data_IF_065082930949
#
_entry.id   IF_065082930949
#
_cell.length_a   1.000
_cell.length_b   1.000
_cell.length_c   1.000
_cell.angle_alpha   90.00
_cell.angle_beta   90.00
_cell.angle_gamma   90.00
#
_symmetry.space_group_name_H-M   'P 1'
#
loop_
_entity.id
_entity.type
_entity.pdbx_description
1 polymer ?
#
# COMPACT_ATOMS: atom_id res chain seq x y z
N UNK A 1 8.29 1.40 10.36
CA UNK A 1 6.24 1.30 10.56
C UNK A 1 6.12 1.09 11.90
N UNK A 2 5.32 2.20 12.55
CA UNK A 2 4.95 2.16 14.00
C UNK A 2 3.27 2.09 13.79
N UNK A 3 3.01 1.16 14.55
CA UNK A 3 1.19 0.82 15.17
C UNK A 3 1.35 1.34 16.47
N UNK A 4 0.56 2.22 17.07
CA UNK A 4 0.21 2.66 18.36
C UNK A 4 -1.16 1.92 18.60
N UNK A 5 -1.36 1.41 19.33
CA UNK A 5 -2.95 0.29 19.85
C UNK A 5 -2.79 1.58 21.10
N UNK A 6 -4.12 2.60 21.06
CA UNK A 6 -4.35 3.26 22.10
C UNK A 6 -5.01 2.41 23.11
N UNK A 7 -5.14 2.54 24.68
CA UNK A 7 -5.66 2.18 25.12
C UNK A 7 -7.46 2.18 25.37
N UNK A 8 -7.80 1.10 25.14
CA UNK A 8 -9.20 0.63 25.48
C UNK A 8 -10.00 0.31 26.52
N UNK A 9 -11.18 0.96 27.13
CA UNK A 9 -11.59 1.02 28.47
C UNK A 9 -11.88 -0.94 28.91
N UNK A 10 -11.08 -1.49 29.94
CA UNK A 10 -11.23 -3.03 30.37
C UNK A 10 -10.97 -4.16 29.26
N UNK A 11 -10.28 -3.62 28.32
CA UNK A 11 -9.23 -5.02 26.73
C UNK A 11 -8.02 -4.53 27.03
N UNK A 12 -7.35 -3.41 27.05
CA UNK A 12 -5.65 -3.57 26.92
C UNK A 12 -5.39 -2.24 27.57
N UNK A 13 -4.57 -2.22 27.76
CA UNK A 13 -3.19 -0.54 27.93
C UNK A 13 -2.96 -0.30 26.64
N UNK A 14 -1.94 0.87 26.80
CA UNK A 14 -1.67 1.28 25.29
C UNK A 14 -0.28 0.59 24.60
N UNK A 15 -0.21 -0.22 23.85
CA UNK A 15 0.53 -0.88 23.18
C UNK A 15 1.55 -0.22 21.74
N UNK A 16 2.70 -0.25 21.74
CA UNK A 16 3.19 0.29 20.61
C UNK A 16 4.26 -0.99 19.95
N UNK A 17 3.96 -1.19 18.96
CA UNK A 17 4.69 -2.29 18.10
C UNK A 17 5.75 -1.12 16.85
N UNK A 18 6.64 -1.68 16.66
CA UNK A 18 7.61 -0.92 15.93
C UNK A 18 8.54 -1.68 14.79
N UNK A 19 8.58 -1.46 13.51
CA UNK A 19 9.20 -2.48 12.95
C UNK A 19 10.10 -1.16 11.38
N UNK A 20 11.78 -2.17 11.76
CA UNK A 20 12.40 -1.58 10.76
C UNK A 20 12.42 -2.30 9.61
N UNK A 21 13.44 -2.13 8.47
CA UNK A 21 13.40 -3.25 7.36
C UNK A 21 14.59 -4.01 8.15
N UNK A 22 15.52 -3.69 8.95
CA UNK A 22 16.15 -5.09 10.00
C UNK A 22 15.32 -5.78 10.53
N UNK A 23 14.67 -4.83 11.36
CA UNK A 23 13.88 -5.73 13.13
C UNK A 23 12.38 -5.69 12.22
N UNK A 24 11.68 -6.54 12.14
CA UNK A 24 10.58 -7.12 11.99
C UNK A 24 10.51 -8.03 13.61
N UNK A 25 10.10 -7.49 14.83
CA UNK A 25 9.73 -8.47 15.98
C UNK A 25 8.72 -9.02 15.82
N UNK A 26 8.49 -10.38 16.30
CA UNK A 26 7.17 -10.66 16.66
C UNK A 26 7.22 -11.31 18.36
N UNK A 27 5.50 -10.54 19.17
CA UNK A 27 5.55 -11.08 20.13
C UNK A 27 4.26 -11.98 20.56
N UNK A 28 4.47 -13.20 20.21
CA UNK A 28 3.62 -14.32 20.27
C UNK A 28 2.90 -14.18 21.57
N UNK A 29 2.07 -13.53 21.90
CA UNK A 29 1.09 -14.10 23.53
C UNK A 29 -0.10 -15.13 23.42
N UNK A 30 0.14 -15.98 23.58
CA UNK A 30 -1.51 -17.22 23.42
C UNK A 30 -2.42 -16.81 24.71
N UNK A 31 -3.19 -15.35 24.30
CA UNK A 31 -4.32 -15.29 25.49
C UNK A 31 -4.50 -13.65 25.86
N UNK A 32 -3.89 -12.91 25.13
CA UNK A 32 -3.68 -11.48 24.76
C UNK A 32 -4.85 -11.38 23.69
N UNK A 33 -5.53 -10.00 24.16
CA UNK A 33 -6.36 -9.33 22.97
C UNK A 33 -5.85 -8.76 21.64
N UNK A 34 -4.00 -8.56 21.77
CA UNK A 34 -3.77 -8.26 21.20
C UNK A 34 -2.40 -9.58 20.60
N UNK A 35 -2.78 -10.03 19.31
CA UNK A 35 -1.51 -11.16 18.94
C UNK A 35 -0.85 -10.51 17.77
N UNK A 36 0.87 -10.98 17.73
CA UNK A 36 1.93 -10.58 17.09
C UNK A 36 2.35 -11.94 16.47
N UNK A 37 2.19 -12.80 14.88
CA UNK A 37 2.97 -13.58 14.77
C UNK A 37 3.95 -13.60 13.77
N UNK A 38 4.79 -13.54 13.69
CA UNK A 38 5.84 -14.11 12.59
C UNK A 38 5.06 -15.05 11.46
N UNK A 39 5.26 -14.61 10.13
CA UNK A 39 4.78 -15.73 9.25
C UNK A 39 5.40 -15.51 8.22
N UNK A 40 7.28 -16.02 8.29
CA UNK A 40 7.95 -16.59 7.17
C UNK A 40 7.35 -17.34 5.95
N UNK A 41 6.98 -16.48 5.24
CA UNK A 41 6.30 -17.10 3.69
C UNK A 41 7.50 -17.53 2.94
N UNK A 42 7.83 -19.06 2.28
CA UNK A 42 8.41 -19.10 1.59
C UNK A 42 9.31 -18.34 0.77
N UNK A 43 10.59 -18.23 0.43
CA UNK A 43 11.12 -17.39 -0.69
C UNK A 43 11.99 -16.60 0.33
N UNK A 44 12.04 -16.12 1.54
CA UNK A 44 12.65 -14.62 2.24
C UNK A 44 11.99 -13.66 2.47
N UNK A 45 10.64 -14.04 2.46
CA UNK A 45 10.35 -12.93 2.48
C UNK A 45 9.48 -13.23 4.38
N UNK A 46 10.00 -11.82 4.78
CA UNK A 46 9.65 -11.40 6.40
C UNK A 46 8.73 -10.76 6.28
N UNK A 47 7.15 -11.52 7.12
CA UNK A 47 6.47 -11.13 6.79
C UNK A 47 5.71 -11.27 8.77
N UNK A 48 5.29 -10.12 9.47
CA UNK A 48 4.51 -10.14 10.61
C UNK A 48 3.12 -9.81 10.76
N UNK A 49 2.48 -10.64 11.33
CA UNK A 49 0.81 -10.36 11.49
C UNK A 49 0.39 -9.85 12.78
N UNK A 50 -0.30 -9.13 12.41
CA UNK A 50 -1.20 -8.62 14.07
C UNK A 50 -2.06 -8.22 13.88
N UNK A 51 -2.61 -8.75 15.25
CA UNK A 51 -4.11 -8.69 14.88
C UNK A 51 -4.63 -8.17 16.35
N UNK A 52 -5.29 -7.01 16.55
CA UNK A 52 -6.37 -6.58 17.36
C UNK A 52 -7.44 -7.29 17.86
N UNK A 53 -8.14 -8.71 18.36
CA UNK A 53 -9.23 -8.73 18.50
C UNK A 53 -9.97 -8.01 18.77
N UNK A 54 -9.87 -6.92 19.71
CA UNK A 54 -10.54 -6.04 20.51
C UNK A 54 -11.40 -5.23 19.15
N UNK A 55 -10.85 -4.68 18.59
CA UNK A 55 -10.95 -3.71 17.76
C UNK A 55 -11.40 -4.41 16.43
N UNK A 56 -11.62 -5.48 16.06
CA UNK A 56 -11.61 -6.61 14.54
C UNK A 56 -10.57 -6.05 14.12
N UNK A 57 -9.44 -6.13 14.00
CA UNK A 57 -8.35 -4.94 13.03
C UNK A 57 -6.97 -6.14 12.82
N UNK A 58 -7.16 -6.37 11.67
CA UNK A 58 -5.98 -7.03 11.77
C UNK A 58 -4.93 -6.65 10.23
N UNK A 59 -3.45 -6.13 10.48
CA UNK A 59 -2.34 -5.52 10.30
C UNK A 59 -1.42 -7.02 9.50
N UNK A 60 -0.67 -6.43 8.32
CA UNK A 60 0.42 -7.07 8.27
C UNK A 60 1.10 -6.13 7.93
N UNK A 61 2.69 -6.56 8.07
CA UNK A 61 3.92 -6.35 7.94
C UNK A 61 5.00 -6.66 7.30
N UNK A 62 5.62 -6.39 5.98
CA UNK A 62 6.35 -7.29 5.23
C UNK A 62 7.70 -6.34 4.55
N UNK A 63 8.46 -6.83 4.58
CA UNK A 63 9.51 -6.84 3.99
C UNK A 63 9.23 -7.28 2.76
N UNK A 64 9.90 -6.27 1.95
CA UNK A 64 10.00 -6.21 0.26
C UNK A 64 11.00 -5.92 -0.02
N UNK A 65 12.36 -6.78 -0.16
CA UNK A 65 13.78 -5.91 -0.40
C UNK A 65 14.43 -4.75 0.72
N UNK A 66 14.73 -3.50 0.07
CA UNK A 66 15.17 -2.62 0.86
C UNK A 66 13.73 -1.82 1.68
N UNK A 67 12.59 -2.13 1.36
CA UNK A 67 11.48 -1.20 1.61
C UNK A 67 10.35 -2.50 2.96
N UNK A 68 9.31 -1.80 3.80
CA UNK A 68 8.44 -1.98 4.32
C UNK A 68 7.03 -1.68 3.87
N UNK A 69 6.55 -2.42 3.94
CA UNK A 69 4.89 -2.60 3.15
C UNK A 69 4.20 -2.85 4.18
N UNK A 70 2.99 -2.52 4.48
CA UNK A 70 1.79 -2.86 5.30
C UNK A 70 0.23 -2.55 4.83
N UNK A 71 -0.31 -3.73 5.17
CA UNK A 71 -2.18 -3.88 5.01
C UNK A 71 -2.81 -3.71 6.28
N UNK A 72 -3.79 -3.07 6.27
CA UNK A 72 -4.66 -3.19 7.59
C UNK A 72 -6.17 -2.99 7.02
N UNK A 73 -6.86 -4.31 8.09
CA UNK A 73 -8.22 -4.41 7.79
C UNK A 73 -8.81 -3.56 8.92
N UNK A 74 -9.73 -2.73 9.20
CA UNK A 74 -10.53 -2.64 10.51
C UNK A 74 -11.70 -2.22 10.08
N UNK A 75 -12.59 -2.26 11.04
CA UNK A 75 -14.33 -2.26 11.03
C UNK A 75 -15.02 -0.92 10.00
N UNK A 76 -14.91 -0.29 9.25
CA UNK A 76 -15.52 0.88 9.19
C UNK A 76 -16.20 1.89 10.01
N UNK A 77 -17.10 1.57 11.07
CA UNK A 77 -17.35 2.16 12.74
C UNK A 77 -15.77 2.59 13.22
N UNK A 78 -15.02 2.39 13.65
CA UNK A 78 -13.97 2.39 13.97
C UNK A 78 -12.87 3.18 13.56
N UNK A 79 -13.39 3.10 11.83
CA UNK A 79 -12.49 4.04 11.12
C UNK A 79 -12.92 5.67 11.05
N UNK A 80 -13.87 5.67 11.42
CA UNK A 80 -14.89 6.97 11.16
C UNK A 80 -14.95 7.39 12.65
N UNK A 81 -14.84 7.20 13.60
CA UNK A 81 -15.50 7.54 14.61
C UNK A 81 -14.69 8.57 15.49
N UNK A 82 -12.92 8.22 14.68
CA UNK A 82 -12.11 9.73 15.64
C UNK A 82 -11.13 10.36 14.31
N UNK A 83 -11.63 10.82 13.01
CA UNK A 83 -11.10 11.96 12.43
C UNK A 83 -10.41 11.05 11.56
N UNK A 84 -10.90 10.67 10.77
CA UNK A 84 -10.98 9.38 9.30
C UNK A 84 -9.51 9.28 9.43
N UNK A 85 -9.18 7.82 9.20
CA UNK A 85 -7.68 7.60 9.17
C UNK A 85 -7.29 8.66 8.23
N UNK A 86 -6.10 9.45 9.04
CA UNK A 86 -5.07 10.90 8.14
C UNK A 86 -3.94 9.61 7.69
N UNK A 87 -4.04 8.79 6.95
CA UNK A 87 -3.47 8.72 6.02
C UNK A 87 -3.40 9.52 4.90
N UNK A 88 -2.47 10.05 4.19
CA UNK A 88 -3.11 9.88 2.25
C UNK A 88 -3.45 8.14 1.67
N UNK A 89 -4.56 7.68 2.34
CA UNK A 89 -4.71 6.32 1.66
C UNK A 89 -5.16 6.76 0.67
N UNK A 90 -4.91 6.13 -0.71
CA UNK A 90 -5.63 6.10 -1.56
C UNK A 90 -7.19 5.23 -1.23
N UNK A 91 -8.06 6.02 -0.58
CA UNK A 91 -9.06 5.22 -0.11
C UNK A 91 -9.44 4.35 -1.52
N UNK A 92 -9.78 3.53 -1.29
CA UNK A 92 -10.33 2.77 -2.39
C UNK A 92 -11.59 2.91 -2.93
N UNK A 93 -12.43 3.57 -2.21
CA UNK A 93 -13.82 4.76 -2.48
C UNK A 93 -13.11 5.86 -3.00
N UNK A 94 -12.38 6.01 -3.76
CA UNK A 94 -11.84 7.50 -4.54
C UNK A 94 -11.66 7.46 -6.33
N UNK A 95 -11.87 6.67 -6.66
CA UNK A 95 -12.36 6.47 -8.01
C UNK A 95 -13.40 5.77 -8.58
N UNK A 96 -14.61 6.68 -8.04
CA UNK A 96 -15.83 6.10 -8.53
C UNK A 96 -16.30 7.86 -8.64
N UNK A 97 -15.65 9.21 -8.30
CA UNK A 97 -15.56 9.94 -9.26
C UNK A 97 -14.12 9.71 -10.07
N UNK A 98 -15.01 9.15 -11.16
CA UNK A 98 -13.76 9.63 -12.70
C UNK A 98 -13.38 10.83 -12.61
N UNK A 99 -12.31 11.39 -12.99
CA UNK A 99 -11.29 11.95 -13.38
C UNK A 99 -10.37 12.93 -12.04
N UNK A 100 -8.93 12.33 -12.70
CA UNK A 100 -7.74 12.90 -12.12
C UNK A 100 -7.01 11.81 -11.51
N UNK A 101 -7.26 10.67 -11.97
CA UNK A 101 -5.33 10.02 -11.73
C UNK A 101 -5.27 9.50 -13.12
N UNK A 102 -5.50 9.96 -13.99
CA UNK A 102 -4.92 9.72 -15.30
C UNK A 102 -3.36 10.16 -14.74
N UNK A 103 -2.24 9.36 -15.43
CA UNK A 103 -0.84 10.02 -15.19
C UNK A 103 -1.21 11.49 -15.96
N UNK A 104 -0.35 12.49 -15.58
CA UNK A 104 -0.65 13.72 -16.40
C UNK A 104 -0.61 13.61 -17.59
N UNK A 105 -2.13 14.14 -18.16
CA UNK A 105 -1.77 13.85 -19.24
C UNK A 105 -1.37 15.46 -19.53
N UNK A 106 0.10 15.23 -20.29
CA UNK A 106 0.89 16.53 -20.71
C UNK A 106 0.32 16.78 -22.09
N UNK A 107 -0.99 16.13 -22.73
CA UNK A 107 -1.48 17.02 -23.41
C UNK A 107 -2.09 18.02 -22.62
N UNK A 108 -1.31 19.10 -22.36
CA UNK A 108 -1.77 20.66 -22.13
C UNK A 108 -1.69 20.96 -23.53
N UNK A 109 -2.90 20.91 -24.27
CA UNK A 109 -3.07 21.99 -25.51
C UNK A 109 -1.88 22.68 -26.42
N UNK A 110 -0.89 22.29 -27.18
CA UNK A 110 -0.39 23.02 -28.44
C UNK A 110 -1.42 22.61 -29.58
N UNK A 111 -2.54 22.13 -29.82
CA UNK A 111 -3.30 22.84 -31.25
C UNK A 111 -3.09 24.22 -31.30
N UNK A 112 -1.50 24.26 -31.97
CA UNK A 112 -0.91 25.49 -32.34
C UNK A 112 -1.27 24.46 -34.29
N UNK A 113 -1.53 25.12 -35.32
CA UNK A 113 -1.51 24.57 -36.05
C UNK A 113 0.12 23.69 -36.59
N UNK A 114 0.03 22.63 -37.20
CA UNK A 114 1.72 21.99 -38.18
C UNK A 114 2.46 23.34 -38.80
N UNK A 115 3.27 23.03 -37.95
CA UNK A 115 5.00 23.45 -38.27
C UNK A 115 5.75 22.48 -38.03
N UNK A 116 6.56 22.00 -38.76
CA UNK A 116 7.59 20.71 -39.05
C UNK A 116 8.92 20.79 -37.65
N UNK A 117 8.39 20.85 -35.99
CA UNK A 117 9.15 21.19 -35.19
C UNK A 117 9.54 19.87 -34.25
N UNK A 118 10.97 19.43 -34.67
CA UNK A 118 11.48 18.26 -34.26
C UNK A 118 11.51 18.41 -31.86
N UNK A 119 10.64 16.99 -32.15
CA UNK A 119 10.24 16.54 -30.85
C UNK A 119 11.30 17.02 -30.11
N UNK A 120 11.29 17.46 -28.71
CA UNK A 120 12.33 17.74 -27.80
C UNK A 120 13.02 16.12 -27.35
N UNK A 121 14.12 16.47 -27.08
CA UNK A 121 14.46 14.96 -26.76
C UNK A 121 13.99 14.71 -25.27
N UNK A 122 13.48 15.44 -24.29
CA UNK A 122 13.38 15.19 -23.14
C UNK A 122 11.36 14.79 -22.90
N UNK A 123 10.48 15.05 -23.96
CA UNK A 123 9.10 14.35 -24.37
C UNK A 123 9.41 12.93 -24.28
N UNK A 124 9.97 12.38 -25.85
CA UNK A 124 10.35 11.34 -26.18
C UNK A 124 10.75 9.79 -24.72
N UNK A 125 11.86 10.91 -24.20
CA UNK A 125 11.91 9.45 -23.14
C UNK A 125 11.46 9.63 -22.31
N UNK A 126 10.62 10.23 -21.56
CA UNK A 126 9.61 10.09 -20.85
C UNK A 126 8.59 9.25 -21.24
N UNK A 127 7.93 9.83 -22.81
CA UNK A 127 6.95 8.64 -23.04
C UNK A 127 7.51 6.95 -23.15
N UNK A 128 9.25 7.05 -23.51
CA UNK A 128 9.59 5.51 -23.51
C UNK A 128 9.55 5.32 -21.74
N UNK A 129 9.63 5.91 -20.80
CA UNK A 129 9.99 5.29 -19.46
C UNK A 129 8.65 4.95 -18.93
N UNK A 130 7.16 6.03 -19.26
CA UNK A 130 5.74 5.43 -18.96
C UNK A 130 5.79 4.07 -19.21
N UNK A 131 6.12 4.02 -20.87
CA UNK A 131 5.49 2.48 -21.32
C UNK A 131 6.38 1.55 -20.66
N UNK A 132 7.43 1.39 -20.31
CA UNK A 132 8.56 0.50 -19.67
C UNK A 132 7.45 0.13 -18.34
N UNK A 133 7.47 1.50 -17.73
CA UNK A 133 6.77 1.32 -16.46
C UNK A 133 5.19 0.75 -16.36
N UNK A 134 4.75 1.08 -17.41
CA UNK A 134 3.15 0.62 -17.20
C UNK A 134 3.53 -1.08 -17.38
N UNK A 135 4.58 -1.60 -18.41
CA UNK A 135 4.67 -2.48 -19.04
C UNK A 135 5.05 -3.73 -17.69
N UNK A 136 5.76 -3.21 -17.17
CA UNK A 136 6.46 -4.28 -15.66
C UNK A 136 5.43 -4.48 -14.86
N UNK A 137 4.51 -3.21 -14.34
CA UNK A 137 3.49 -2.81 -13.70
C UNK A 137 2.52 -4.12 -14.06
N UNK A 138 2.24 -4.24 -15.09
CA UNK A 138 0.96 -5.00 -15.54
C UNK A 138 1.53 -6.69 -15.76
N UNK A 139 3.26 -6.74 -15.83
CA UNK A 139 3.38 -8.09 -15.54
C UNK A 139 2.92 -8.83 -14.14
N UNK A 140 3.26 -8.14 -13.26
CA UNK A 140 2.98 -7.80 -11.47
C UNK A 140 2.13 -8.42 -11.62
N UNK A 141 0.96 -6.78 -11.47
CA UNK A 141 -0.14 -6.42 -10.70
C UNK A 141 -1.15 -6.83 -12.20
N UNK A 142 -1.72 -7.98 -12.27
CA UNK A 142 -2.79 -8.28 -13.42
C UNK A 142 -3.99 -7.51 -13.25
N UNK A 143 -4.29 -6.88 -12.44
CA UNK A 143 -5.45 -5.74 -12.21
C UNK A 143 -5.07 -4.24 -12.31
N UNK A 144 -5.73 -3.82 -12.98
CA UNK A 144 -5.54 -1.69 -13.48
C UNK A 144 -5.90 -1.20 -12.00
N UNK A 145 -5.71 -1.93 -11.30
CA UNK A 145 -6.30 -1.19 -9.76
C UNK A 145 -5.35 0.20 -9.38
N UNK A 146 -5.95 0.62 -7.87
CA UNK A 146 -4.85 1.48 -7.36
C UNK A 146 -3.42 1.01 -7.13
N UNK A 147 -3.54 -0.45 -6.53
CA UNK A 147 -1.99 -0.97 -6.80
C UNK A 147 -1.39 -1.03 -7.88
N UNK A 148 -1.78 -0.96 -9.42
CA UNK A 148 -1.34 -0.68 -10.10
C UNK A 148 -0.69 0.44 -10.90
N UNK A 149 -1.45 2.14 -10.18
CA UNK A 149 -1.65 2.92 -10.75
C UNK A 149 0.09 3.68 -9.25
N UNK A 150 -0.21 3.41 -8.17
CA UNK A 150 0.88 3.38 -7.35
C UNK A 150 2.43 2.55 -7.77
N UNK A 151 2.04 1.34 -8.69
CA UNK A 151 3.33 0.86 -8.90
C UNK A 151 3.85 1.74 -10.32
N UNK A 152 3.23 2.15 -11.13
CA UNK A 152 3.82 2.74 -12.20
C UNK A 152 3.92 4.36 -11.48
N UNK A 153 3.49 4.74 -10.58
CA UNK A 153 4.48 5.73 -10.02
C UNK A 153 5.22 5.95 -9.51
N UNK A 154 6.00 4.62 -8.74
CA UNK A 154 6.91 4.89 -7.60
C UNK A 154 7.65 4.12 -8.48
N UNK A 155 7.48 3.25 -9.89
CA UNK A 155 8.91 3.08 -10.88
C UNK A 155 9.52 3.95 -11.99
N UNK A 156 8.18 5.00 -12.02
CA UNK A 156 9.02 6.61 -12.33
C UNK A 156 9.13 7.61 -11.60
N UNK A 157 9.14 7.51 -10.41
CA UNK A 157 9.52 8.57 -9.61
C UNK A 157 10.95 7.78 -8.91
N UNK A 158 11.06 6.36 -8.73
CA UNK A 158 11.96 5.97 -7.98
C UNK A 158 12.75 4.99 -9.18
N UNK A 159 12.69 4.90 -9.91
CA UNK A 159 13.62 3.41 -10.87
C UNK A 159 14.15 2.32 -10.10
N UNK A 160 12.83 2.10 -9.13
CA UNK A 160 13.82 1.09 -8.42
C UNK A 160 12.50 0.44 -8.37
N UNK A 161 12.69 -0.90 -9.58
CA UNK A 161 11.93 -2.20 -9.20
C UNK A 161 11.58 -2.77 -8.16
N UNK A 162 12.14 -2.71 -6.99
CA UNK A 162 12.26 -3.27 -5.83
C UNK A 162 10.69 -2.64 -5.02
N UNK A 163 11.02 -1.41 -4.98
CA UNK A 163 9.84 -0.65 -4.46
C UNK A 163 7.85 -1.19 -5.59
N UNK A 164 8.41 -1.34 -6.97
CA UNK A 164 6.97 -2.28 -7.86
C UNK A 164 6.35 -3.06 -6.72
N UNK A 165 7.22 -4.28 -6.93
CA UNK A 165 7.08 -5.46 -6.06
C UNK A 165 6.44 -5.10 -4.76
N UNK A 166 6.48 -4.13 -4.01
CA UNK A 166 6.16 -3.48 -2.83
C UNK A 166 4.28 -3.46 -2.79
N UNK A 167 4.17 -2.83 -3.75
CA UNK A 167 2.76 -2.18 -4.60
C UNK A 167 2.01 -3.91 -4.66
N UNK A 168 2.77 -5.00 -5.31
CA UNK A 168 2.55 -6.23 -5.18
C UNK A 168 2.16 -7.31 -4.10
N UNK A 169 3.25 -6.89 -3.19
CA UNK A 169 3.24 -7.27 -2.01
C UNK A 169 2.06 -6.72 -0.64
N UNK A 170 1.81 -5.33 -0.98
CA UNK A 170 0.66 -4.74 -0.34
C UNK A 170 -1.00 -5.19 -1.01
N UNK A 171 -1.46 -5.66 -2.22
CA UNK A 171 -2.09 -6.31 -2.76
C UNK A 171 -2.17 -7.46 -2.10
N UNK A 172 -1.13 -8.79 -2.02
CA UNK A 172 -1.64 -10.06 -1.95
C UNK A 172 -1.95 -10.27 -0.18
N UNK A 173 -1.32 -9.08 0.60
CA UNK A 173 -1.55 -8.99 2.00
C UNK A 173 -3.01 -8.47 2.47
N UNK A 174 -3.37 -7.33 1.04
CA UNK A 174 -4.80 -7.30 1.51
C UNK A 174 -5.37 -8.41 0.79
N UNK A 175 -5.80 -9.35 0.05
CA UNK A 175 -6.34 -10.26 0.26
C UNK A 175 -6.02 -11.30 0.86
N UNK A 176 -4.76 -11.32 1.76
CA UNK A 176 -4.62 -12.46 3.00
C UNK A 176 -5.36 -11.92 4.54
N UNK A 177 -5.83 -10.67 4.64
CA UNK A 177 -6.34 -10.04 5.60
C UNK A 177 -8.02 -11.00 6.05
N UNK A 178 -7.89 -11.57 6.43
CA UNK A 178 -9.17 -12.24 7.25
C UNK A 178 -10.24 -11.38 6.96
N UNK A 179 -11.95 -11.42 6.78
CA UNK A 179 -13.28 -10.70 6.93
C UNK A 179 -12.36 -10.49 8.87
N UNK A 180 -13.06 -8.82 9.10
CA UNK A 180 -13.65 -8.33 10.51
C UNK A 180 -14.41 -9.14 11.12
N UNK A 181 -14.09 -9.34 11.83
CA UNK A 181 -14.62 -10.52 13.06
C UNK A 181 -15.59 -9.85 13.97
N UNK A 182 -15.91 -8.37 13.90
CA UNK A 182 -16.72 -7.46 14.51
C UNK A 182 -17.84 -7.42 13.82
N UNK A 183 -18.73 -8.28 14.04
CA UNK A 183 -20.56 -8.39 13.82
C UNK A 183 -21.20 -7.15 14.24
N UNK A 184 -21.65 -6.29 13.28
CA UNK A 184 -22.86 -5.21 13.98
C UNK A 184 -24.05 -5.54 14.41
#
# INVERSE_FOLDING_TARGET
ITVIFKSYHDCTEQKVYQATTEDLPSAGGKGESLWIVESSGGLGIRQVKIHARYLGTSIIVRQVGRYLTFAIRMPEDLAEENGGLQLEVIKAHVLNRQQSLRPPRLTGSWYGEDDGGELQPGLSAHVDMLERATTKCREMLQVEDVYFQSCVFDLLTTGDPEFSMAAYGALEDLKALPPSTLKQ
#
